data_IF_699856755221
#
_entry.id   IF_699856755221
#
_cell.length_a   1.000
_cell.length_b   1.000
_cell.length_c   1.000
_cell.angle_alpha   90.00
_cell.angle_beta   90.00
_cell.angle_gamma   90.00
#
_symmetry.space_group_name_H-M   'P 1'
#
loop_
_entity.id
_entity.type
_entity.pdbx_description
1 polymer ?
#
# COMPACT_ATOMS: atom_id res chain seq x y z
N UNK A 1 -0.75 -25.39 0.12
CA UNK A 1 -0.26 -24.24 -0.91
C UNK A 1 -1.06 -23.49 -1.43
N UNK A 2 -0.08 -22.18 -2.19
CA UNK A 2 -0.56 -21.17 -2.72
C UNK A 2 0.27 -20.65 -3.81
N UNK A 3 -0.62 -19.46 -4.58
CA UNK A 3 -0.07 -19.19 -5.34
C UNK A 3 0.34 -17.79 -5.15
N UNK A 4 2.00 -17.41 -5.13
CA UNK A 4 2.28 -16.11 -4.50
C UNK A 4 2.76 -15.11 -6.20
N UNK A 5 1.56 -14.78 -7.08
CA UNK A 5 1.45 -14.14 -7.63
C UNK A 5 2.25 -13.28 -8.99
N UNK A 6 2.45 -14.69 -9.61
CA UNK A 6 3.32 -15.00 -10.72
C UNK A 6 2.21 -15.31 -11.99
N UNK A 7 1.05 -15.62 -11.84
CA UNK A 7 -0.13 -16.23 -13.05
C UNK A 7 0.22 -17.76 -12.92
N UNK A 8 1.20 -18.73 -12.59
CA UNK A 8 1.79 -20.05 -12.95
C UNK A 8 0.53 -20.66 -13.14
N UNK A 9 -0.43 -20.38 -11.98
CA UNK A 9 -1.81 -21.77 -12.17
C UNK A 9 -2.71 -20.78 -13.24
N UNK A 10 -2.63 -19.69 -13.84
CA UNK A 10 -3.30 -19.46 -15.24
C UNK A 10 -2.02 -20.11 -16.39
N UNK A 11 -1.11 -20.29 -16.50
CA UNK A 11 -0.04 -20.81 -17.29
C UNK A 11 -0.51 -21.87 -17.51
N UNK A 12 -0.58 -22.92 -16.29
CA UNK A 12 -1.10 -24.21 -15.86
C UNK A 12 -2.46 -24.70 -16.86
N UNK A 13 -3.40 -24.03 -16.28
CA UNK A 13 -4.96 -23.92 -17.38
C UNK A 13 -4.10 -23.90 -19.03
N UNK A 14 -3.71 -22.90 -19.64
CA UNK A 14 -3.95 -22.59 -20.80
C UNK A 14 -2.89 -23.84 -21.77
N UNK A 15 -2.00 -24.41 -20.12
CA UNK A 15 -1.06 -25.67 -20.57
C UNK A 15 -2.01 -26.80 -20.96
N UNK A 16 -3.36 -26.91 -20.38
CA UNK A 16 -4.33 -27.82 -20.30
C UNK A 16 -4.47 -28.25 -18.84
N UNK A 17 -4.19 -28.14 -18.03
CA UNK A 17 -4.14 -28.56 -16.59
C UNK A 17 -5.52 -27.99 -16.07
N UNK A 18 -5.81 -28.90 -15.66
CA UNK A 18 -7.44 -28.79 -15.07
C UNK A 18 -7.55 -28.82 -13.81
N UNK A 19 -6.86 -28.78 -12.82
CA UNK A 19 -6.65 -28.42 -11.72
C UNK A 19 -5.62 -27.52 -11.32
N UNK A 20 -5.36 -26.22 -12.28
CA UNK A 20 -4.72 -25.66 -11.78
C UNK A 20 -4.95 -24.35 -10.61
N UNK A 21 -6.20 -24.34 -10.10
CA UNK A 21 -7.16 -23.45 -9.12
C UNK A 21 -6.85 -23.93 -8.36
N UNK A 22 -7.30 -25.48 -8.29
CA UNK A 22 -7.41 -25.77 -6.71
C UNK A 22 -6.95 -25.57 -5.56
N UNK A 23 -5.43 -24.55 -5.77
CA UNK A 23 -5.44 -24.00 -4.50
C UNK A 23 -5.19 -22.65 -4.59
N UNK A 24 -5.74 -21.41 -3.71
CA UNK A 24 -5.68 -20.41 -4.06
C UNK A 24 -4.20 -19.33 -3.82
N UNK A 25 -4.80 -17.99 -4.69
CA UNK A 25 -3.83 -16.74 -4.21
C UNK A 25 -3.56 -16.33 -3.11
N UNK A 26 -2.38 -16.21 -2.49
CA UNK A 26 -1.66 -15.63 -1.40
C UNK A 26 -2.41 -14.62 -0.76
N UNK A 27 -3.72 -13.74 -1.47
CA UNK A 27 -3.99 -12.19 -1.79
C UNK A 27 -5.35 -12.93 -0.82
N UNK A 28 -6.69 -13.57 -1.52
CA UNK A 28 -7.52 -14.43 -0.81
C UNK A 28 -7.19 -15.02 0.51
N UNK A 29 -6.20 -15.79 0.78
CA UNK A 29 -6.18 -16.54 1.77
C UNK A 29 -5.71 -15.88 2.92
N UNK A 30 -4.96 -14.61 2.61
CA UNK A 30 -3.86 -14.20 3.31
C UNK A 30 -3.97 -12.76 3.74
N UNK A 31 -3.20 -12.12 2.82
CA UNK A 31 -3.49 -10.29 2.66
C UNK A 31 -4.46 -9.28 3.01
N UNK A 32 -5.67 -10.07 2.34
CA UNK A 32 -7.22 -9.00 1.98
C UNK A 32 -7.40 -9.27 3.27
N UNK A 33 -7.32 -9.41 4.39
CA UNK A 33 -7.73 -8.92 5.96
C UNK A 33 -7.00 -7.30 6.43
N UNK A 34 -5.74 -7.49 5.60
CA UNK A 34 -4.78 -6.29 5.96
C UNK A 34 -5.22 -4.97 4.77
N UNK A 35 -5.36 -5.97 3.92
CA UNK A 35 -5.80 -4.62 2.50
C UNK A 35 -7.05 -4.21 3.08
N UNK A 36 -8.31 -4.20 3.90
CA UNK A 36 -9.74 -3.94 4.44
C UNK A 36 -9.02 -2.83 5.59
N UNK A 37 -7.75 -3.13 5.80
CA UNK A 37 -7.79 -1.84 6.94
C UNK A 37 -6.66 -0.63 6.19
N UNK A 38 -6.45 -0.44 4.30
CA UNK A 38 -5.83 0.21 4.21
C UNK A 38 -4.32 -0.15 4.21
N UNK A 39 -3.75 -1.12 4.84
CA UNK A 39 -2.24 -1.94 5.31
C UNK A 39 -2.01 -2.11 3.70
N UNK A 40 -0.67 -1.91 3.94
CA UNK A 40 0.31 -2.62 2.12
C UNK A 40 1.53 -1.92 1.95
N UNK A 41 2.49 -2.24 1.59
CA UNK A 41 3.90 -2.27 1.18
C UNK A 41 4.83 -0.90 0.95
N UNK A 42 3.98 0.33 2.12
CA UNK A 42 4.25 1.57 2.23
C UNK A 42 5.95 1.33 2.48
N UNK A 43 6.56 2.38 2.23
CA UNK A 43 8.21 2.66 1.90
C UNK A 43 8.82 3.77 1.88
N UNK A 44 9.93 4.07 2.27
CA UNK A 44 10.77 5.45 2.06
C UNK A 44 12.00 5.28 1.55
N UNK A 45 12.94 6.31 1.02
CA UNK A 45 13.98 6.30 0.47
C UNK A 45 15.10 7.27 1.36
N UNK A 46 15.96 7.26 1.42
CA UNK A 46 16.57 8.56 1.94
C UNK A 46 17.71 9.29 1.00
N UNK A 47 17.40 10.44 0.26
CA UNK A 47 18.28 10.57 -0.61
C UNK A 47 19.84 11.28 -0.57
N UNK A 48 19.73 10.98 0.73
CA UNK A 48 21.26 11.74 1.56
C UNK A 48 22.08 10.25 0.72
N UNK A 49 21.27 9.03 0.55
CA UNK A 49 22.30 8.15 0.75
C UNK A 49 22.40 7.43 2.24
N UNK A 50 22.16 8.05 2.74
CA UNK A 50 23.18 7.59 4.63
C UNK A 50 22.22 6.83 5.23
N UNK A 51 22.77 5.73 5.98
CA UNK A 51 21.97 4.59 6.07
C UNK A 51 21.37 5.05 7.60
N UNK A 52 22.10 6.42 8.26
CA UNK A 52 21.65 6.84 9.26
C UNK A 52 20.23 7.52 9.11
N UNK A 53 19.80 8.05 7.89
CA UNK A 53 18.57 8.47 8.22
C UNK A 53 17.69 7.94 8.16
N UNK A 54 17.82 6.54 7.78
CA UNK A 54 16.47 5.08 8.02
C UNK A 54 16.50 4.92 9.33
N UNK A 55 17.89 4.74 10.08
CA UNK A 55 17.51 4.86 11.86
C UNK A 55 17.02 5.84 12.03
N UNK A 56 16.97 6.75 11.65
CA UNK A 56 16.14 7.84 12.90
C UNK A 56 14.82 7.57 12.20
N UNK A 57 14.29 7.33 10.99
CA UNK A 57 13.03 7.09 10.36
C UNK A 57 12.40 6.09 11.11
N UNK A 58 12.96 4.94 11.12
CA UNK A 58 13.04 4.46 11.92
C UNK A 58 12.55 4.16 13.82
N UNK A 59 13.48 5.02 14.50
CA UNK A 59 13.21 5.60 15.49
C UNK A 59 11.74 5.95 15.78
N UNK A 60 11.53 7.20 14.68
CA UNK A 60 10.39 7.64 14.77
C UNK A 60 9.06 7.53 14.50
N UNK A 61 9.06 6.29 13.79
CA UNK A 61 7.78 5.34 14.27
C UNK A 61 7.72 4.51 14.96
N UNK A 62 8.43 4.23 15.57
CA UNK A 62 8.26 3.25 16.67
C UNK A 62 7.70 4.39 17.83
N UNK A 63 7.93 5.51 17.76
CA UNK A 63 7.82 6.44 18.57
C UNK A 63 6.41 7.26 18.33
N UNK A 64 5.88 6.94 17.04
CA UNK A 64 4.37 7.17 16.53
C UNK A 64 3.77 6.12 16.98
N UNK A 65 4.14 4.72 16.52
CA UNK A 65 3.17 3.55 17.24
C UNK A 65 3.81 3.12 18.30
N UNK A 66 3.96 3.31 19.53
CA UNK A 66 4.61 2.88 20.76
C UNK A 66 3.75 1.53 21.53
N UNK A 67 2.24 0.91 20.46
CA UNK A 67 1.97 0.33 21.09
C UNK A 67 2.15 -1.16 19.80
N UNK A 68 2.27 -0.84 19.08
CA UNK A 68 2.46 -1.39 17.94
C UNK A 68 4.03 -2.56 17.93
N UNK A 69 3.26 -3.65 18.74
CA UNK A 69 4.61 -4.80 19.33
C UNK A 69 5.09 -5.61 17.57
N UNK A 70 4.29 -5.47 16.91
CA UNK A 70 4.40 -6.69 16.00
C UNK A 70 5.32 -5.42 14.60
N UNK A 71 4.91 -4.03 14.56
CA UNK A 71 5.76 -3.39 13.83
C UNK A 71 6.91 -2.95 14.33
N UNK A 72 7.46 -3.06 15.44
CA UNK A 72 8.57 -2.88 16.32
C UNK A 72 9.51 -3.68 15.97
N UNK A 73 8.82 -5.00 15.99
CA UNK A 73 9.92 -6.40 15.83
C UNK A 73 9.95 -6.50 13.99
N UNK A 74 9.37 -5.79 13.63
CA UNK A 74 9.76 -5.92 12.55
C UNK A 74 10.59 -4.60 12.04
N UNK A 75 10.51 -3.88 12.44
CA UNK A 75 11.51 -2.96 11.94
C UNK A 75 13.07 -3.45 12.70
N UNK A 76 13.02 -3.58 14.19
CA UNK A 76 14.00 -4.34 14.80
C UNK A 76 14.32 -5.58 13.76
N UNK A 77 13.77 -6.55 13.28
CA UNK A 77 14.47 -7.52 12.41
C UNK A 77 14.56 -7.06 10.78
N UNK A 78 14.42 -6.27 10.67
CA UNK A 78 14.74 -5.48 9.32
C UNK A 78 16.12 -4.48 9.49
N UNK A 79 16.26 -4.00 10.89
CA UNK A 79 17.08 -3.23 10.89
C UNK A 79 18.78 -3.96 11.26
N UNK A 80 18.66 -5.30 11.70
CA UNK A 80 19.55 -6.53 12.12
C UNK A 80 19.65 -7.59 10.43
N UNK A 81 18.83 -7.58 9.67
CA UNK A 81 18.65 -8.56 8.70
C UNK A 81 19.08 -7.84 7.37
N UNK A 82 18.53 -7.07 7.22
CA UNK A 82 18.52 -6.50 5.50
C UNK A 82 19.30 -5.48 5.41
N UNK A 83 20.23 -6.22 4.61
CA UNK A 83 21.37 -4.82 3.92
C UNK A 83 21.08 -3.95 2.56
N UNK A 84 21.14 -2.48 2.42
CA UNK A 84 20.68 -1.93 1.80
C UNK A 84 21.34 -2.16 0.37
N UNK A 85 20.70 -2.27 -0.84
CA UNK A 85 20.60 -1.66 -1.93
C UNK A 85 20.33 -0.37 -2.72
N UNK A 86 21.83 0.44 -2.69
CA UNK A 86 21.75 1.50 -3.69
C UNK A 86 21.35 2.38 -2.46
N UNK A 87 20.23 3.67 -3.05
CA UNK A 87 19.67 4.30 -1.57
C UNK A 87 19.18 3.62 -0.62
N UNK A 88 19.89 3.59 0.61
CA UNK A 88 19.15 3.35 2.16
C UNK A 88 17.50 3.37 2.12
N UNK A 89 16.36 2.37 1.80
CA UNK A 89 15.42 2.55 1.86
C UNK A 89 14.53 1.47 3.10
N UNK A 90 13.51 1.72 3.44
CA UNK A 90 12.62 1.03 4.76
C UNK A 90 11.30 0.60 4.21
N UNK A 91 11.05 -0.91 4.00
CA UNK A 91 9.94 -1.43 3.98
C UNK A 91 9.14 -1.56 5.59
N UNK A 92 7.91 -0.67 5.59
CA UNK A 92 6.92 -0.78 6.73
C UNK A 92 5.13 -0.91 6.28
N UNK A 93 4.94 -2.18 6.44
CA UNK A 93 3.30 -2.07 6.46
C UNK A 93 2.38 -1.09 7.23
N UNK A 94 1.83 0.26 6.68
CA UNK A 94 1.17 0.94 7.48
C UNK A 94 -0.12 0.86 6.88
N UNK A 95 -1.04 1.78 7.66
CA UNK A 95 -2.12 1.46 7.03
C UNK A 95 -3.13 3.00 7.05
N UNK A 96 -4.86 2.61 7.00
CA UNK A 96 -5.10 4.23 6.85
C UNK A 96 -5.29 4.55 8.66
N UNK A 97 -5.32 5.85 8.25
CA UNK A 97 -4.55 6.44 9.35
C UNK A 97 -3.46 6.20 9.88
N UNK A 98 -2.50 5.78 9.72
CA UNK A 98 -0.93 6.01 9.75
C UNK A 98 -0.09 6.68 8.90
N UNK A 99 0.23 6.05 7.68
CA UNK A 99 0.37 6.70 6.74
C UNK A 99 1.25 8.43 6.62
N UNK A 100 -0.07 8.63 6.77
CA UNK A 100 -0.30 9.92 6.85
C UNK A 100 0.69 10.63 8.16
N UNK A 101 0.61 10.08 8.82
CA UNK A 101 1.43 10.74 10.26
C UNK A 101 2.58 10.33 10.08
N UNK A 102 2.92 9.29 9.68
CA UNK A 102 4.71 8.98 9.09
C UNK A 102 5.28 9.91 8.08
N UNK A 103 4.43 10.29 7.31
CA UNK A 103 5.17 10.92 6.41
C UNK A 103 4.82 12.81 6.33
N UNK A 104 4.39 13.27 7.67
CA UNK A 104 4.16 14.25 7.93
C UNK A 104 5.54 14.63 9.30
N UNK A 105 5.55 13.11 9.77
CA UNK A 105 6.86 13.17 10.81
C UNK A 105 8.06 13.40 9.70
N UNK A 106 7.96 12.43 8.99
CA UNK A 106 9.25 12.11 8.05
C UNK A 106 9.33 13.62 7.42
N UNK A 107 8.49 14.52 6.81
CA UNK A 107 8.72 16.00 7.02
C UNK A 107 9.07 16.87 7.64
N UNK A 108 8.94 16.35 8.89
CA UNK A 108 9.53 17.48 10.42
C UNK A 108 10.78 17.02 10.53
N UNK A 109 10.94 15.80 10.48
CA UNK A 109 12.52 15.06 10.76
C UNK A 109 13.68 16.08 9.46
N UNK A 110 13.11 16.30 7.96
CA UNK A 110 14.04 16.98 7.02
C UNK A 110 13.73 18.56 7.82
N UNK A 111 12.79 19.27 7.67
CA UNK A 111 12.89 20.61 8.36
C UNK A 111 13.84 20.57 9.45
N UNK A 112 13.75 19.75 10.44
CA UNK A 112 14.65 20.15 11.61
C UNK A 112 16.03 19.39 11.32
N UNK A 113 16.24 18.66 10.21
CA UNK A 113 17.67 18.71 10.00
C UNK A 113 18.35 17.27 10.29
N UNK A 114 17.18 16.80 11.03
CA UNK A 114 17.60 15.19 11.99
C UNK A 114 17.86 14.23 10.65
N UNK A 115 17.37 14.59 9.50
CA UNK A 115 17.95 13.67 8.46
C UNK A 115 18.31 14.80 7.45
N UNK A 116 19.47 13.64 6.75
CA UNK A 116 20.25 14.90 6.09
C UNK A 116 20.26 15.30 4.76
N UNK A 117 18.98 14.59 3.91
CA UNK A 117 18.17 15.04 2.86
C UNK A 117 16.62 14.74 3.18
N UNK A 118 15.81 15.26 1.45
CA UNK A 118 14.62 15.01 1.60
C UNK A 118 14.28 13.54 1.68
N UNK A 119 13.27 12.76 1.84
CA UNK A 119 13.03 11.42 1.66
C UNK A 119 11.73 11.61 0.68
N UNK A 120 12.12 10.08 -0.45
CA UNK A 120 10.86 10.33 -1.17
C UNK A 120 10.10 8.85 -0.04
N UNK A 121 9.15 8.95 -0.42
CA UNK A 121 7.86 8.22 0.03
C UNK A 121 6.66 7.57 -0.83
N UNK A 122 6.99 6.52 -0.92
CA UNK A 122 6.14 5.43 -1.81
C UNK A 122 5.40 3.93 -1.18
N UNK A 123 5.23 3.21 -2.40
CA UNK A 123 4.67 2.24 -2.08
C UNK A 123 5.00 0.76 -3.93
N UNK A 124 4.75 -0.38 -3.47
CA UNK A 124 4.73 -1.21 -4.37
C UNK A 124 3.53 -0.40 -5.35
N UNK A 125 2.83 -0.43 -6.30
CA UNK A 125 1.88 -1.03 -7.30
C UNK A 125 0.64 -2.44 -6.67
N UNK A 126 1.17 -3.19 -6.08
CA UNK A 126 0.53 -3.59 -5.28
C UNK A 126 -0.08 -3.43 -3.71
N UNK A 127 -1.08 -2.49 -3.61
CA UNK A 127 -1.71 -2.06 -2.65
C UNK A 127 -3.75 -2.27 -2.08
N UNK A 128 -3.78 -2.28 -1.04
CA UNK A 128 -5.57 -2.44 -0.91
C UNK A 128 -6.43 -1.56 -1.70
N UNK A 129 -6.07 -0.10 -2.91
CA UNK A 129 -6.55 0.21 -3.43
C UNK A 129 -6.28 0.77 -4.94
N UNK A 130 -4.87 -0.07 -4.96
CA UNK A 130 -4.25 0.56 -6.76
C UNK A 130 -4.21 -0.50 -7.56
N UNK A 131 -4.84 -1.49 -7.31
CA UNK A 131 -4.67 -2.82 -8.24
C UNK A 131 -5.81 -3.51 -8.53
N UNK A 132 -6.36 -3.80 -10.01
CA UNK A 132 -7.08 -4.93 -10.31
C UNK A 132 -6.54 -5.58 -11.31
N UNK A 133 -6.63 -7.11 -10.59
CA UNK A 133 -5.72 -7.96 -11.05
C UNK A 133 -6.56 -9.44 -10.40
N UNK A 134 -7.23 -10.41 -11.12
CA UNK A 134 -8.18 -11.25 -11.21
C UNK A 134 -7.48 -12.59 -10.44
N UNK A 135 -5.96 -12.54 -11.16
CA UNK A 135 -5.41 -13.93 -10.65
C UNK A 135 -4.42 -13.87 -9.58
N UNK A 136 -4.31 -12.61 -8.77
CA UNK A 136 -3.65 -12.54 -7.70
C UNK A 136 -4.40 -11.27 -6.84
N UNK A 137 -4.18 -9.70 -7.11
CA UNK A 137 -5.00 -9.35 -6.05
C UNK A 137 -6.18 -9.00 -5.78
N UNK A 138 -6.91 -9.21 -6.31
CA UNK A 138 -7.88 -9.17 -6.46
C UNK A 138 -9.01 -10.60 -6.94
N UNK A 139 -8.34 -11.64 -6.48
CA UNK A 139 -8.73 -13.09 -7.12
C UNK A 139 -10.08 -12.82 -6.16
N UNK A 140 -11.26 -13.36 -6.72
CA UNK A 140 -12.24 -13.99 -5.75
C UNK A 140 -12.67 -12.64 -4.63
N UNK A 141 -12.92 -11.83 -4.94
CA UNK A 141 -13.69 -10.36 -5.09
C UNK A 141 -15.01 -11.18 -3.93
N UNK A 142 -15.78 -10.63 -3.12
CA UNK A 142 -16.59 -11.02 -1.89
C UNK A 142 -18.17 -11.09 -3.09
N UNK A 143 -17.98 -9.83 -3.92
CA UNK A 143 -19.45 -10.04 -4.86
C UNK A 143 -18.96 -10.15 -6.16
N UNK A 144 -18.00 -10.81 -6.37
CA UNK A 144 -16.94 -11.17 -7.82
C UNK A 144 -16.62 -9.98 -8.37
N UNK A 145 -16.27 -8.55 -7.82
CA UNK A 145 -16.00 -7.77 -8.59
C UNK A 145 -14.33 -7.68 -8.93
N UNK A 146 -13.68 -8.82 -9.17
CA UNK A 146 -12.28 -9.28 -9.68
C UNK A 146 -11.53 -8.52 -10.59
N UNK A 147 -12.60 -8.38 -11.99
CA UNK A 147 -12.16 -7.66 -12.75
C UNK A 147 -12.68 -6.14 -13.03
N UNK A 148 -13.21 -5.68 -12.07
CA UNK A 148 -13.07 -3.97 -11.87
C UNK A 148 -11.90 -3.00 -12.36
N UNK A 149 -11.54 -2.31 -12.72
CA UNK A 149 -10.51 -1.81 -13.13
C UNK A 149 -10.60 -0.46 -12.92
N UNK A 150 -12.09 0.27 -12.57
CA UNK A 150 -12.25 1.61 -12.06
C UNK A 150 -11.00 1.87 -10.93
N UNK A 151 -11.15 1.03 -10.15
CA UNK A 151 -10.26 1.63 -8.56
C UNK A 151 -8.97 2.02 -8.84
N UNK A 152 -7.95 1.20 -9.82
CA UNK A 152 -6.67 1.63 -9.97
C UNK A 152 -6.47 2.80 -10.64
N UNK A 153 -7.49 3.13 -11.85
CA UNK A 153 -7.81 4.30 -12.28
C UNK A 153 -7.68 5.51 -11.50
N UNK A 154 -8.65 5.51 -10.93
CA UNK A 154 -9.40 6.50 -9.82
C UNK A 154 -8.32 6.62 -8.75
N UNK A 155 -7.42 5.41 -7.83
CA UNK A 155 -6.95 6.10 -7.19
C UNK A 155 -5.25 6.93 -7.95
N UNK A 156 -4.99 6.52 -9.31
CA UNK A 156 -4.20 7.38 -9.72
C UNK A 156 -4.84 8.67 -10.07
N UNK A 157 -6.18 8.92 -10.72
CA UNK A 157 -6.48 10.47 -10.60
C UNK A 157 -6.51 11.00 -9.16
N UNK A 158 -7.13 10.65 -7.97
CA UNK A 158 -7.02 10.66 -6.81
C UNK A 158 -5.30 11.23 -6.14
N UNK A 159 -4.62 10.14 -6.18
CA UNK A 159 -3.24 10.56 -6.05
C UNK A 159 -2.84 11.97 -6.86
N UNK A 160 -2.87 12.12 -7.78
CA UNK A 160 -2.47 13.11 -8.71
C UNK A 160 -2.85 14.59 -8.19
N UNK A 161 -4.42 14.37 -7.88
CA UNK A 161 -5.42 15.39 -7.31
C UNK A 161 -5.08 15.78 -5.56
N UNK A 162 -4.17 14.81 -5.22
CA UNK A 162 -3.62 14.92 -4.01
C UNK A 162 -2.30 15.82 -3.80
N UNK A 163 -1.54 15.97 -4.70
CA UNK A 163 -0.68 16.17 -4.79
C UNK A 163 0.53 15.60 -4.82
N UNK A 164 0.54 14.13 -5.01
CA UNK A 164 1.70 13.67 -5.10
C UNK A 164 2.59 14.27 -6.53
N UNK A 165 4.10 13.85 -5.69
CA UNK A 165 5.23 14.15 -6.55
C UNK A 165 5.69 13.62 -8.01
N UNK A 166 5.22 12.25 -8.16
CA UNK A 166 4.63 11.47 -9.24
C UNK A 166 3.68 10.35 -9.21
N UNK A 167 3.02 10.03 -10.72
CA UNK A 167 1.87 9.13 -10.60
C UNK A 167 2.23 8.12 -11.97
N UNK A 168 1.94 6.71 -11.81
CA UNK A 168 1.73 6.05 -12.62
C UNK A 168 0.69 5.25 -12.78
N UNK A 169 0.69 4.79 -13.64
CA UNK A 169 -0.57 3.68 -14.60
C UNK A 169 0.42 2.92 -15.75
N UNK A 170 0.17 1.12 -14.72
CA UNK A 170 0.34 0.48 -15.90
C UNK A 170 -0.25 -0.61 -15.67
N UNK A 171 0.15 -1.49 -16.53
CA UNK A 171 -0.16 -2.70 -17.19
C UNK A 171 0.52 -3.89 -17.35
N UNK A 172 -0.27 -5.14 -16.34
CA UNK A 172 0.46 -6.35 -16.58
C UNK A 172 1.66 -6.28 -15.57
N UNK A 173 1.75 -5.92 -14.87
CA UNK A 173 3.13 -6.27 -13.87
C UNK A 173 2.40 -7.13 -12.73
N UNK A 174 3.23 -8.17 -12.54
CA UNK A 174 3.49 -9.08 -11.87
C UNK A 174 2.68 -10.49 -12.75
N UNK A 175 1.75 -10.39 -13.24
CA UNK A 175 0.83 -11.12 -13.46
C UNK A 175 0.95 -11.67 -15.06
N UNK A 176 1.59 -10.28 -16.17
CA UNK A 176 1.61 -10.44 -17.00
C UNK A 176 0.63 -9.56 -18.26
N UNK A 177 1.02 -9.07 -19.15
CA UNK A 177 -0.12 -8.39 -20.22
C UNK A 177 -1.35 -9.07 -20.99
N UNK A 178 -2.39 -8.32 -20.20
CA UNK A 178 -3.53 -8.41 -20.39
C UNK A 178 -4.23 -8.85 -18.88
N UNK A 179 -3.83 -9.23 -17.83
CA UNK A 179 -4.06 -9.81 -16.81
C UNK A 179 -3.84 -8.77 -15.90
N UNK A 180 -3.70 -7.51 -15.20
CA UNK A 180 -3.79 -6.21 -13.91
C UNK A 180 -3.63 -4.98 -14.84
N UNK A 181 -4.21 -4.22 -14.03
CA UNK A 181 -4.35 -2.60 -14.01
C UNK A 181 -3.86 -2.34 -13.29
N UNK A 182 -3.05 -1.81 -12.40
CA UNK A 182 -2.25 -0.87 -11.35
C UNK A 182 -1.94 0.13 -11.50
N UNK A 183 -1.77 1.25 -10.72
CA UNK A 183 -1.20 2.58 -10.38
C UNK A 183 -0.71 2.41 -8.90
N UNK A 184 0.83 3.57 -9.22
CA UNK A 184 1.38 4.17 -8.11
C UNK A 184 1.72 5.25 -8.07
N UNK A 185 2.03 5.94 -6.92
CA UNK A 185 2.58 7.09 -6.47
C UNK A 185 3.50 7.25 -5.67
N UNK A 186 4.04 8.62 -5.57
CA UNK A 186 4.96 8.52 -5.07
C UNK A 186 4.93 10.29 -4.44
N UNK A 187 5.35 10.46 -3.26
CA UNK A 187 5.32 11.92 -2.65
C UNK A 187 6.81 12.35 -2.12
N UNK A 188 7.42 13.11 -1.55
CA UNK A 188 8.47 13.38 -1.58
C UNK A 188 8.56 14.59 -0.27
N UNK A 189 8.98 13.90 0.82
CA UNK A 189 9.02 15.05 2.25
C UNK A 189 10.49 16.39 2.34
N UNK A 190 10.46 17.35 1.97
CA UNK A 190 11.39 18.27 2.14
C UNK A 190 11.65 18.59 3.01
N UNK A 191 10.27 18.69 3.74
CA UNK A 191 11.07 19.95 5.36
C UNK A 191 9.89 20.91 4.85
N UNK A 192 9.16 21.19 3.62
CA UNK A 192 8.33 22.40 3.49
C UNK A 192 7.01 22.35 3.84
N UNK A 193 6.44 22.97 3.86
CA UNK A 193 5.09 23.34 4.48
C UNK A 193 3.85 22.74 3.27
N UNK A 194 4.50 22.88 2.06
CA UNK A 194 3.79 22.46 0.77
C UNK A 194 3.80 20.78 0.76
N UNK A 195 4.86 20.43 1.08
CA UNK A 195 4.93 19.08 1.15
C UNK A 195 4.33 18.51 2.45
N UNK A 196 4.41 19.01 3.67
CA UNK A 196 3.56 18.56 4.51
C UNK A 196 1.59 18.76 4.10
N UNK A 197 1.16 19.85 3.56
CA UNK A 197 -0.22 19.91 2.75
C UNK A 197 -0.32 18.74 1.55
N UNK A 198 0.31 18.58 0.89
CA UNK A 198 0.44 17.44 -0.35
C UNK A 198 0.49 15.94 0.29
N UNK A 199 1.55 15.73 1.65
CA UNK A 199 1.37 14.06 2.19
C UNK A 199 0.35 14.11 3.06
N UNK A 200 -0.05 15.31 3.52
CA UNK A 200 -1.04 14.76 4.78
C UNK A 200 -2.31 14.35 3.78
N UNK A 201 -2.52 15.02 2.52
CA UNK A 201 -3.95 13.97 1.18
C UNK A 201 -3.55 12.66 0.94
N UNK A 202 -2.20 13.46 0.13
CA UNK A 202 -1.78 12.14 -0.65
C UNK A 202 -1.90 10.75 0.40
N UNK A 203 -1.03 10.72 1.61
CA UNK A 203 -1.26 9.22 2.64
C UNK A 203 -2.18 9.11 3.20
N UNK A 204 -3.48 10.65 3.11
CA UNK A 204 -4.80 9.85 3.56
C UNK A 204 -5.80 8.79 2.76
N UNK A 205 -5.65 9.97 1.53
CA UNK A 205 -6.52 9.65 0.07
C UNK A 205 -6.00 8.02 -0.87
N UNK A 206 -4.66 7.82 -0.49
CA UNK A 206 -4.47 6.79 -1.41
C UNK A 206 -4.79 5.01 -0.39
N UNK A 207 -4.72 5.57 0.90
CA UNK A 207 -4.86 4.03 1.92
C UNK A 207 -6.11 3.88 1.37
N UNK A 208 -6.98 5.10 2.06
CA UNK A 208 -8.30 5.68 1.65
C UNK A 208 -9.11 4.94 0.82
N UNK A 209 -8.54 5.18 -0.51
CA UNK A 209 -9.19 4.40 -1.99
C UNK A 209 -9.05 2.76 -1.52
N UNK A 210 -8.50 2.02 -0.73
CA UNK A 210 -8.46 0.89 -0.40
C UNK A 210 -9.51 0.50 0.89
N UNK A 211 -9.66 1.27 1.14
CA UNK A 211 -10.80 0.97 2.10
C UNK A 211 -12.15 0.88 1.74
N UNK A 212 -12.37 1.92 0.71
CA UNK A 212 -13.65 2.73 0.48
C UNK A 212 -13.89 1.38 -0.63
N UNK A 213 -12.70 0.33 -1.55
CA UNK A 213 -13.02 -0.19 -2.82
C UNK A 213 -13.13 -1.22 -1.97
N UNK A 214 -12.76 -1.97 -1.01
CA UNK A 214 -13.02 -2.84 0.01
C UNK A 214 -14.74 -2.89 0.58
N UNK A 215 -15.15 -1.90 1.24
CA UNK A 215 -16.26 -1.61 1.66
C UNK A 215 -17.50 -1.66 0.35
N UNK A 216 -16.97 -1.21 -0.67
CA UNK A 216 -17.91 -1.59 -2.16
C UNK A 216 -17.80 -2.87 -1.68
N UNK A 217 -16.87 -3.90 -1.94
CA UNK A 217 -17.08 -5.02 -2.33
C UNK A 217 -17.67 -6.19 -1.30
N UNK A 218 -17.99 -5.25 -0.21
CA UNK A 218 -18.97 -5.98 0.89
C UNK A 218 -18.01 -6.44 2.09
N UNK A 219 -16.38 -5.76 2.24
CA UNK A 219 -16.02 -6.85 3.01
C UNK A 219 -16.31 -6.36 4.56
N UNK A 220 -16.79 -6.49 5.69
CA UNK A 220 -16.93 -5.94 7.07
C UNK A 220 -16.00 -5.07 7.51
N UNK A 221 -15.15 -6.11 7.69
CA UNK A 221 -14.04 -5.42 8.49
C UNK A 221 -13.61 -3.58 7.66
N UNK A 222 -13.64 -3.92 6.69
CA UNK A 222 -13.08 -2.10 5.61
C UNK A 222 -14.34 -1.52 6.15
N UNK A 223 -15.66 -2.32 6.25
CA UNK A 223 -16.95 -1.25 6.76
C UNK A 223 -16.26 -0.61 8.33
N UNK A 224 -16.49 -1.30 9.14
CA UNK A 224 -15.57 -1.58 10.19
C UNK A 224 -14.49 -0.22 10.17
N UNK A 225 -13.44 -0.48 9.47
CA UNK A 225 -12.39 0.40 10.04
C UNK A 225 -13.04 2.22 9.30
N UNK A 226 -13.60 1.94 7.99
CA UNK A 226 -14.05 3.22 7.30
C UNK A 226 -14.85 3.98 8.68
N UNK A 227 -16.22 3.49 9.58
CA UNK A 227 -16.35 4.26 10.61
C UNK A 227 -16.12 4.22 11.90
N UNK A 228 -14.86 3.30 12.08
CA UNK A 228 -13.69 3.64 13.25
C UNK A 228 -12.87 4.82 12.93
N UNK A 229 -12.52 4.92 11.72
CA UNK A 229 -11.16 5.77 11.39
C UNK A 229 -11.77 6.69 10.20
N UNK A 230 -12.86 6.82 10.46
CA UNK A 230 -13.65 8.69 9.73
C UNK A 230 -13.40 8.12 8.02
N UNK A 231 -13.33 7.59 7.29
CA UNK A 231 -13.61 7.40 5.90
C UNK A 231 -14.81 7.70 5.47
N UNK A 232 -15.02 8.67 4.82
CA UNK A 232 -16.32 8.97 4.10
C UNK A 232 -16.87 8.17 2.90
N UNK A 233 -17.88 7.40 3.33
CA UNK A 233 -18.65 5.95 2.61
C UNK A 233 -19.86 6.81 1.77
N UNK A 234 -20.28 7.54 0.60
CA UNK A 234 -21.45 7.79 0.07
C UNK A 234 -22.72 7.51 0.46
N UNK A 235 -22.35 6.27 -0.43
CA UNK A 235 -23.91 5.00 0.08
C UNK A 235 -23.35 4.36 1.31
N UNK A 236 -24.61 3.42 1.80
CA UNK A 236 -24.92 3.05 2.19
C UNK A 236 -24.24 1.69 2.35
N UNK A 237 -23.07 0.84 3.47
CA UNK A 237 -22.42 -0.39 2.88
C UNK A 237 -23.25 -1.47 3.04
N UNK A 238 -22.86 -2.33 2.03
CA UNK A 238 -23.95 -3.64 2.04
C UNK A 238 -22.06 -4.23 2.42
N UNK A 239 -23.21 -5.30 3.74
CA UNK A 239 -21.62 -6.75 3.94
C UNK A 239 -22.13 -7.86 3.40
N UNK A 240 -21.63 -8.63 3.41
CA UNK A 240 -21.05 -9.96 2.48
C UNK A 240 -20.37 -11.07 3.31
N UNK A 241 -21.24 -12.09 3.82
CA UNK A 241 -20.73 -13.47 4.69
C UNK A 241 -19.43 -14.15 3.97
#
# INVERSE_FOLDING_TARGET
VFDYGNSIRDEARHAGYTRAFDFPGFVPAYIRPLFCEGLGPFRWAALSGDPNDIAVTDAAIKELFPDNAHLHQWLDAAAEYVEFEGLPARICWLGYGERHRAGLRFNELVRDGLVKAPIVIGRDHLDSGSVASPYRETEAMADGSDAIADWPLLNALVAASSGATWVSIHHGGGVGIGRSIHAGQVGVADGTELAAQKLSRLLSNDPAMGVIRHVDAGYARAAEVAAERGVRIPMAPTTRA
#
